data_IF_059528662736
#
_entry.id   IF_059528662736
#
_cell.length_a   1.000
_cell.length_b   1.000
_cell.length_c   1.000
_cell.angle_alpha   90.00
_cell.angle_beta   90.00
_cell.angle_gamma   90.00
#
_symmetry.space_group_name_H-M   'P 1'
#
loop_
_entity.id
_entity.type
_entity.pdbx_description
1 polymer ?
#
# COMPACT_ATOMS: atom_id res chain seq x y z
N UNK A 1 -32.42 -18.97 24.30
CA UNK A 1 -32.69 -18.42 22.98
C UNK A 1 -31.66 -17.61 22.28
N UNK A 2 -31.51 -18.28 21.81
CA UNK A 2 -29.17 -18.00 20.87
C UNK A 2 -29.56 -16.50 20.66
N UNK A 3 -28.97 -15.33 21.05
CA UNK A 3 -28.52 -14.52 20.51
C UNK A 3 -28.38 -14.47 19.12
N UNK A 4 -28.59 -14.03 17.91
CA UNK A 4 -28.15 -13.74 16.62
C UNK A 4 -27.35 -12.60 17.04
N UNK A 5 -25.77 -12.60 16.94
CA UNK A 5 -24.99 -12.16 17.29
C UNK A 5 -24.29 -12.26 15.64
N UNK A 6 -24.90 -10.63 15.22
CA UNK A 6 -24.72 -10.41 13.76
C UNK A 6 -23.02 -10.68 13.36
N UNK A 7 -23.03 -11.77 12.73
CA UNK A 7 -21.53 -11.71 12.16
C UNK A 7 -20.64 -10.27 12.10
N UNK A 8 -19.97 -9.62 13.12
CA UNK A 8 -19.62 -8.20 12.91
C UNK A 8 -18.15 -8.80 11.86
N UNK A 9 -18.22 -8.16 11.06
CA UNK A 9 -16.82 -8.67 10.21
C UNK A 9 -15.90 -7.77 11.02
N UNK A 10 -14.19 -8.47 11.35
CA UNK A 10 -13.64 -8.06 12.24
C UNK A 10 -12.37 -7.61 11.14
N UNK A 11 -11.14 -6.24 11.55
CA UNK A 11 -10.17 -6.33 10.62
C UNK A 11 -9.31 -7.35 10.02
N UNK A 12 -9.40 -8.25 11.19
CA UNK A 12 -8.74 -9.87 10.46
C UNK A 12 -9.31 -10.45 9.67
N UNK A 13 -10.68 -10.34 9.40
CA UNK A 13 -11.53 -11.28 8.67
C UNK A 13 -11.25 -10.76 7.22
N UNK A 14 -11.22 -8.92 7.12
CA UNK A 14 -11.21 -8.08 6.39
C UNK A 14 -9.95 -7.78 5.37
N UNK A 15 -8.76 -8.12 6.20
CA UNK A 15 -7.56 -8.57 5.72
C UNK A 15 -7.32 -10.53 5.08
N UNK A 16 -7.36 -11.13 6.14
CA UNK A 16 -8.24 -12.16 5.14
C UNK A 16 -8.26 -12.45 4.07
N UNK A 17 -9.58 -12.12 4.23
CA UNK A 17 -10.36 -11.81 2.76
C UNK A 17 -9.61 -11.19 1.57
N UNK A 18 -8.93 -10.24 1.71
CA UNK A 18 -8.25 -9.25 0.79
C UNK A 18 -6.36 -10.60 0.44
N UNK A 19 -6.27 -10.98 1.22
CA UNK A 19 -4.99 -11.92 0.91
C UNK A 19 -5.60 -12.95 0.10
N UNK A 20 -6.64 -13.57 0.63
CA UNK A 20 -7.34 -14.59 -0.36
C UNK A 20 -7.32 -14.39 -1.49
N UNK A 21 -8.40 -12.96 -2.02
CA UNK A 21 -8.49 -12.64 -3.29
C UNK A 21 -7.12 -11.99 -4.27
N UNK A 22 -6.29 -12.07 -3.67
CA UNK A 22 -4.73 -11.67 -3.86
C UNK A 22 -4.18 -13.22 -4.50
N UNK A 23 -4.16 -14.08 -3.37
CA UNK A 23 -3.79 -15.22 -3.88
C UNK A 23 -4.88 -16.22 -5.26
N UNK A 24 -6.38 -15.51 -4.91
CA UNK A 24 -7.14 -16.21 -6.48
C UNK A 24 -6.57 -15.38 -7.47
N UNK A 25 -5.87 -14.62 -7.12
CA UNK A 25 -5.09 -14.22 -9.02
C UNK A 25 -4.76 -15.03 -9.77
N UNK A 26 -5.30 -15.35 -11.39
CA UNK A 26 -4.64 -16.93 -12.22
C UNK A 26 -3.34 -15.92 -12.49
N UNK A 27 -2.63 -16.94 -12.35
CA UNK A 27 -1.47 -16.81 -13.00
C UNK A 27 -1.10 -16.28 -14.57
N UNK A 28 -0.73 -15.11 -14.61
CA UNK A 28 -0.40 -14.65 -16.46
C UNK A 28 0.01 -15.82 -16.79
N UNK A 29 -0.44 -16.25 -18.31
CA UNK A 29 0.28 -16.83 -19.27
C UNK A 29 1.42 -16.35 -19.97
N UNK A 30 1.83 -15.04 -19.67
CA UNK A 30 3.39 -14.27 -19.75
C UNK A 30 3.42 -13.53 -19.15
N UNK A 31 4.64 -13.48 -18.65
CA UNK A 31 5.32 -12.70 -17.67
C UNK A 31 6.08 -11.28 -18.20
N UNK A 32 5.11 -10.08 -18.54
CA UNK A 32 5.83 -8.93 -18.78
C UNK A 32 7.12 -8.45 -18.35
N UNK A 33 7.90 -7.72 -19.13
CA UNK A 33 8.75 -6.98 -18.63
C UNK A 33 8.38 -6.05 -17.89
N UNK A 34 8.82 -5.78 -16.50
CA UNK A 34 8.86 -4.42 -15.92
C UNK A 34 9.29 -2.96 -15.91
N UNK A 35 10.16 -3.00 -16.97
CA UNK A 35 10.77 -2.20 -17.38
C UNK A 35 10.14 -1.43 -18.45
N UNK A 36 9.07 -2.01 -19.23
CA UNK A 36 8.51 -1.73 -20.20
C UNK A 36 7.12 -0.90 -19.84
N UNK A 37 6.50 -0.08 -20.73
CA UNK A 37 5.40 0.56 -20.68
C UNK A 37 4.33 -0.40 -20.21
N UNK A 38 3.24 -0.23 -19.50
CA UNK A 38 2.23 -1.07 -19.25
C UNK A 38 0.93 -1.40 -20.36
N UNK A 39 0.97 -0.21 -21.36
CA UNK A 39 -0.12 -0.29 -22.31
C UNK A 39 0.71 0.36 -23.27
N UNK A 40 0.14 0.63 -24.91
CA UNK A 40 0.94 1.25 -25.86
C UNK A 40 0.61 2.76 -25.37
N UNK A 41 1.88 3.66 -25.70
CA UNK A 41 1.54 4.80 -25.27
C UNK A 41 1.41 5.32 -23.62
N UNK A 42 1.50 4.36 -23.26
CA UNK A 42 1.17 4.82 -21.31
C UNK A 42 2.63 5.05 -21.20
N UNK A 43 2.90 6.05 -20.23
CA UNK A 43 4.26 6.85 -19.58
C UNK A 43 4.66 5.53 -18.32
N UNK A 44 3.67 4.98 -17.84
CA UNK A 44 3.59 4.06 -16.62
C UNK A 44 4.40 2.71 -16.81
N UNK A 45 5.57 2.14 -16.16
CA UNK A 45 5.95 0.77 -16.61
C UNK A 45 5.54 0.15 -15.42
N UNK A 46 5.35 -1.24 -15.97
CA UNK A 46 5.18 -2.59 -14.61
C UNK A 46 5.74 -2.02 -13.18
N UNK A 47 6.59 -1.39 -13.48
CA UNK A 47 7.94 -1.15 -12.40
C UNK A 47 7.00 -0.60 -10.89
N UNK A 48 7.11 0.81 -11.87
CA UNK A 48 6.07 1.67 -11.12
C UNK A 48 4.96 1.48 -10.67
N UNK A 49 3.96 0.48 -11.60
CA UNK A 49 2.60 0.46 -11.18
C UNK A 49 2.51 -0.64 -9.95
N UNK A 50 3.80 -1.68 -10.01
CA UNK A 50 4.13 -2.08 -8.59
C UNK A 50 4.24 -1.06 -7.51
N UNK A 51 5.32 -0.45 -7.63
CA UNK A 51 5.55 0.60 -6.62
C UNK A 51 4.05 1.26 -6.11
N UNK A 52 3.40 1.48 -7.03
CA UNK A 52 2.15 2.02 -6.90
C UNK A 52 1.47 1.15 -5.68
N UNK A 53 0.89 -0.21 -6.44
CA UNK A 53 0.36 -1.69 -5.70
C UNK A 53 0.75 -0.87 -4.42
N UNK A 54 2.12 -1.26 -3.98
CA UNK A 54 2.64 -1.49 -2.85
C UNK A 54 2.68 -0.40 -1.96
N UNK A 55 2.63 0.89 -1.88
CA UNK A 55 1.68 2.03 -1.54
C UNK A 55 0.35 1.90 -1.34
N UNK A 56 -0.52 1.41 -2.17
CA UNK A 56 -1.56 1.03 -1.47
C UNK A 56 -1.80 -0.35 -1.01
N UNK A 57 -1.41 -0.93 -0.93
CA UNK A 57 -1.45 -1.99 0.09
C UNK A 57 -0.92 -1.52 1.30
N UNK A 58 0.02 -1.15 1.41
CA UNK A 58 0.69 -0.59 2.60
C UNK A 58 -0.56 0.43 3.56
N UNK A 59 -0.67 1.16 2.32
CA UNK A 59 -1.96 1.94 3.18
C UNK A 59 -3.18 1.64 4.02
N UNK A 60 -3.52 0.52 3.56
CA UNK A 60 -4.55 -0.78 3.64
C UNK A 60 -4.13 -1.44 4.99
N UNK A 61 -3.00 -1.95 4.84
CA UNK A 61 -2.08 -2.88 6.09
C UNK A 61 -1.98 -1.44 7.48
N UNK A 62 -1.73 -0.15 6.71
CA UNK A 62 -2.01 0.77 8.13
C UNK A 62 -3.41 1.16 8.87
N UNK A 63 -3.91 1.08 7.81
CA UNK A 63 -5.45 0.98 8.63
C UNK A 63 -6.29 0.26 9.12
N UNK A 64 -5.53 -1.22 8.89
CA UNK A 64 -6.02 -2.48 9.93
C UNK A 64 -5.22 -2.57 11.41
N UNK A 65 -3.87 -1.66 10.98
CA UNK A 65 -3.38 -1.76 12.36
C UNK A 65 -3.17 -0.60 13.16
N UNK A 66 -3.86 0.43 12.48
CA UNK A 66 -4.64 1.71 13.04
C UNK A 66 -5.77 0.91 14.21
N UNK A 67 -6.48 0.02 13.38
CA UNK A 67 -7.69 -0.70 14.48
C UNK A 67 -7.50 -1.61 15.32
N UNK A 68 -6.36 -2.13 14.95
CA UNK A 68 -6.15 -3.25 15.81
C UNK A 68 -5.44 -2.86 17.47
N UNK A 69 -4.67 -1.54 17.01
CA UNK A 69 -4.03 -0.86 18.22
C UNK A 69 -5.17 -0.36 19.20
N UNK A 70 -6.09 0.45 18.02
CA UNK A 70 -7.09 0.93 19.07
C UNK A 70 -7.98 -0.24 19.31
N UNK A 71 -7.90 -1.70 19.57
CA UNK A 71 -8.70 -2.06 20.58
C UNK A 71 -8.28 -3.01 21.64
N UNK A 72 -6.64 -2.64 21.76
CA UNK A 72 -5.96 -2.60 23.21
C UNK A 72 -6.24 -1.12 23.60
N UNK A 73 -6.48 -0.29 23.07
CA UNK A 73 -6.21 0.83 23.72
C UNK A 73 -5.08 1.82 23.77
N UNK A 74 -4.14 1.39 22.56
CA UNK A 74 -2.68 1.94 22.34
C UNK A 74 -2.74 2.65 20.72
N UNK A 75 -4.30 3.11 20.34
CA UNK A 75 -4.59 3.79 19.19
C UNK A 75 -5.91 4.93 19.87
N UNK A 76 -5.60 5.97 18.86
CA UNK A 76 -6.47 7.70 19.38
C UNK A 76 -7.29 7.25 18.08
N UNK A 77 -8.28 7.99 18.05
CA UNK A 77 -9.28 8.37 16.96
C UNK A 77 -8.57 7.80 15.25
N UNK A 78 -9.05 6.44 15.29
CA UNK A 78 -8.43 5.93 13.66
C UNK A 78 -9.75 6.36 12.61
N UNK A 79 -9.35 6.51 11.29
CA UNK A 79 -10.50 6.63 10.10
C UNK A 79 -9.63 6.36 9.81
N UNK A 80 -9.66 5.22 8.75
CA UNK A 80 -9.18 4.46 7.46
C UNK A 80 -9.42 5.13 5.87
N UNK A 81 -8.08 4.85 5.13
CA UNK A 81 -8.22 5.57 3.95
C UNK A 81 -8.40 4.82 3.11
N UNK A 82 -9.56 3.46 3.46
CA UNK A 82 -9.87 2.25 2.77
C UNK A 82 -11.10 3.43 1.66
N UNK A 83 -10.55 3.34 0.19
CA UNK A 83 -11.60 3.53 -1.16
C UNK A 83 -10.93 5.03 -1.64
N UNK A 84 -9.55 5.46 -0.99
CA UNK A 84 -8.85 6.56 -1.46
C UNK A 84 -7.04 6.17 -1.64
N UNK A 85 -7.09 4.61 -1.96
CA UNK A 85 -5.63 4.33 -2.25
C UNK A 85 -5.24 4.50 -3.40
N UNK A 86 -6.00 4.68 -4.40
CA UNK A 86 -5.18 5.49 -5.92
C UNK A 86 -4.66 7.02 -5.97
N UNK A 87 -5.01 7.68 -4.55
CA UNK A 87 -4.50 9.06 -4.87
C UNK A 87 -2.90 8.72 -4.28
N UNK A 88 -2.21 7.22 -4.33
CA UNK A 88 -0.78 6.97 -4.57
C UNK A 88 -0.36 7.19 -5.95
N UNK A 89 -1.32 7.12 -6.97
CA UNK A 89 -1.16 7.82 -8.76
C UNK A 89 -0.85 9.35 -8.47
N UNK A 90 -1.28 10.31 -7.53
CA UNK A 90 -1.38 11.13 -7.56
C UNK A 90 -0.18 11.90 -6.70
N UNK A 91 0.67 11.03 -5.86
CA UNK A 91 1.47 11.71 -5.12
C UNK A 91 2.87 11.49 -5.84
N UNK A 92 2.62 10.02 -7.26
CA UNK A 92 3.84 9.49 -8.18
C UNK A 92 4.10 10.51 -9.04
N UNK A 93 2.83 11.15 -8.99
CA UNK A 93 2.62 12.37 -10.18
C UNK A 93 3.75 13.75 -9.88
N UNK A 94 3.63 13.71 -8.84
CA UNK A 94 3.95 15.23 -7.96
C UNK A 94 5.66 14.78 -7.44
N UNK A 95 5.71 15.93 -7.50
CA UNK A 95 7.42 16.20 -6.85
C UNK A 95 7.25 15.79 -5.63
N UNK A 96 8.30 15.37 -4.85
CA UNK A 96 8.54 15.25 -3.57
C UNK A 96 8.86 17.00 -2.84
N UNK A 97 8.72 18.00 -3.52
CA UNK A 97 9.01 19.39 -3.00
C UNK A 97 7.17 20.31 -3.28
N UNK A 98 6.47 19.45 -4.03
CA UNK A 98 5.62 20.40 -4.69
C UNK A 98 3.81 20.38 -3.12
N UNK A 99 3.80 21.37 -3.02
CA UNK A 99 3.27 21.52 -1.76
C UNK A 99 1.47 20.55 -1.83
N UNK A 100 1.51 20.15 -0.65
CA UNK A 100 0.11 19.36 -0.94
C UNK A 100 -0.62 19.42 0.63
N UNK A 101 -2.06 20.09 -0.16
CA UNK A 101 -3.15 20.14 1.34
C UNK A 101 -3.92 18.92 1.35
N UNK A 102 -3.55 17.66 2.07
CA UNK A 102 -3.84 16.81 2.05
C UNK A 102 -5.09 16.46 3.03
N UNK A 103 -6.08 15.14 2.77
CA UNK A 103 -7.14 15.19 3.61
C UNK A 103 -6.37 13.71 4.82
N UNK A 104 -7.49 13.79 5.64
CA UNK A 104 -6.76 12.62 6.72
C UNK A 104 -7.21 11.18 6.16
N UNK A 105 -7.96 10.96 4.88
CA UNK A 105 -7.47 9.57 4.41
C UNK A 105 -6.65 9.77 3.15
N UNK A 106 -5.07 10.41 3.15
CA UNK A 106 -4.44 10.40 1.94
C UNK A 106 -3.12 9.32 2.08
N UNK A 107 -3.73 8.14 3.12
CA UNK A 107 -2.72 7.41 3.47
C UNK A 107 -1.38 6.93 2.17
N UNK A 108 -2.43 6.32 1.52
CA UNK A 108 -1.39 5.72 0.05
C UNK A 108 -0.66 7.27 -0.85
N UNK A 109 -1.00 8.32 -0.49
CA UNK A 109 -0.16 9.49 -0.88
C UNK A 109 1.15 9.90 0.23
N UNK A 110 0.97 9.73 1.38
CA UNK A 110 1.43 9.59 2.43
C UNK A 110 3.05 8.59 2.10
N UNK A 111 2.44 7.77 2.14
CA UNK A 111 3.57 6.25 1.81
C UNK A 111 4.09 6.32 0.22
N UNK A 112 3.69 7.02 -0.67
CA UNK A 112 4.56 7.04 -1.84
C UNK A 112 5.85 8.51 -1.46
N UNK A 113 5.27 9.60 -0.42
CA UNK A 113 6.04 10.74 -0.46
C UNK A 113 6.83 10.29 0.35
N UNK A 114 7.12 9.04 1.87
CA UNK A 114 7.61 8.88 2.28
C UNK A 114 8.82 8.01 1.38
N UNK A 115 8.55 7.32 0.55
CA UNK A 115 9.66 6.88 -0.45
C UNK A 115 9.98 7.30 -1.57
N UNK A 116 9.45 8.42 -1.76
CA UNK A 116 10.08 9.47 -2.50
C UNK A 116 11.25 10.17 -1.83
N UNK A 117 10.83 10.74 -0.86
CA UNK A 117 11.82 11.20 0.37
C UNK A 117 13.12 10.71 0.66
N UNK A 118 12.54 9.10 1.05
CA UNK A 118 14.21 8.29 1.22
C UNK A 118 14.64 7.88 0.20
N UNK A 119 14.43 8.31 -0.95
CA UNK A 119 15.43 7.69 -2.55
C UNK A 119 15.12 6.34 -2.32
N UNK A 120 13.83 6.10 -1.80
CA UNK A 120 13.67 4.16 -2.32
C UNK A 120 12.35 4.02 -3.21
N UNK A 121 12.56 2.98 -3.50
CA UNK A 121 11.71 2.32 -4.65
C UNK A 121 10.77 1.37 -3.80
N UNK A 122 9.59 1.01 -3.80
CA UNK A 122 8.95 0.26 -3.05
C UNK A 122 9.73 -1.40 -3.45
N UNK A 123 9.82 -2.20 -2.43
CA UNK A 123 10.21 -3.57 -3.32
C UNK A 123 11.65 -3.47 -4.16
N UNK A 124 12.56 -2.32 -3.76
CA UNK A 124 14.07 -2.40 -4.42
C UNK A 124 14.71 -3.18 -2.81
N UNK A 125 15.20 -3.92 -3.21
CA UNK A 125 16.20 -4.71 -1.79
C UNK A 125 17.24 -3.33 -1.00
N UNK A 126 16.33 -3.87 -0.04
CA UNK A 126 17.29 -2.44 1.49
C UNK A 126 18.95 -2.30 0.81
N UNK A 127 19.22 -1.22 0.87
CA UNK A 127 20.39 -1.09 0.32
C UNK A 127 21.44 -1.74 1.84
N UNK A 128 22.53 -2.22 1.25
CA UNK A 128 23.38 -3.25 1.67
C UNK A 128 23.80 -2.83 3.12
N UNK A 129 23.99 -3.17 4.46
CA UNK A 129 24.48 -2.37 5.68
C UNK A 129 25.13 -2.37 5.48
N UNK A 130 25.78 -0.80 5.75
CA UNK A 130 27.13 -0.43 6.09
C UNK A 130 27.92 -0.74 6.73
N UNK A 131 27.09 -1.93 7.62
CA UNK A 131 28.69 -2.31 8.35
C UNK A 131 28.67 -4.15 8.50
N UNK A 132 28.01 -4.50 6.59
CA UNK A 132 28.10 -6.26 6.75
C UNK A 132 29.77 -6.27 6.04
N UNK A 133 30.11 -6.85 6.60
CA UNK A 133 32.09 -7.22 6.04
C UNK A 133 31.63 -7.96 4.98
N UNK A 134 32.14 -8.30 3.76
CA UNK A 134 31.82 -9.54 2.79
C UNK A 134 33.27 -10.91 3.06
N UNK A 135 32.46 -11.73 3.44
CA UNK A 135 33.19 -13.24 3.58
C UNK A 135 34.62 -13.10 3.05
#
# INVERSE_FOLDING_TARGET
MVGNAVDVTTPQDLDDRFRESLAALSEPGHRADSTQPVAEGAALTGAQLLDLFDAQVTSRQLDLAGRWLRSFGEGYYTIGSAGHEANAALAAALRPTDPALLHYRSGAFYCVRAAQAAGLRFGAEDPPDPDETPD
#
